data_IF_239386756407
#
_entry.id   IF_239386756407
#
_cell.length_a   1.000
_cell.length_b   1.000
_cell.length_c   1.000
_cell.angle_alpha   90.00
_cell.angle_beta   90.00
_cell.angle_gamma   90.00
#
_symmetry.space_group_name_H-M   'P 1'
#
loop_
_entity.id
_entity.type
_entity.pdbx_description
1 polymer ?
#
# COMPACT_ATOMS: atom_id res chain seq x y z
N UNK A 1 11.61 9.62 20.44
CA UNK A 1 11.36 8.01 20.04
C UNK A 1 11.24 8.18 18.59
N UNK A 2 12.54 7.37 17.75
CA UNK A 2 12.36 7.47 16.22
C UNK A 2 11.37 6.69 16.02
N UNK A 3 10.51 6.69 15.15
CA UNK A 3 9.53 5.52 14.86
C UNK A 3 10.28 4.47 14.04
N UNK A 4 10.25 3.24 14.36
CA UNK A 4 10.28 1.82 13.47
C UNK A 4 9.58 1.67 12.07
N UNK A 5 10.33 1.92 10.93
CA UNK A 5 9.75 1.85 9.76
C UNK A 5 9.47 0.44 9.32
N UNK A 6 8.61 0.34 9.14
CA UNK A 6 8.60 -1.42 8.69
C UNK A 6 7.78 -1.27 7.22
N UNK A 7 8.07 -2.11 6.08
CA UNK A 7 7.49 -2.45 4.62
C UNK A 7 7.14 -3.33 4.58
N UNK A 8 6.06 -3.44 4.24
CA UNK A 8 4.74 -4.37 3.28
C UNK A 8 5.68 -4.50 1.88
N UNK A 9 6.21 -5.41 1.21
CA UNK A 9 6.79 -6.20 0.48
C UNK A 9 5.82 -7.32 -0.23
N UNK A 10 5.33 -6.66 -1.33
CA UNK A 10 4.16 -7.12 -2.15
C UNK A 10 4.56 -7.55 -4.04
N UNK A 11 4.47 -8.84 -4.51
CA UNK A 11 4.92 -8.61 -5.29
C UNK A 11 4.20 -8.22 -6.72
N UNK A 12 4.63 -7.78 -7.70
CA UNK A 12 4.42 -6.84 -8.48
C UNK A 12 2.60 -7.70 -9.10
N UNK A 13 2.59 -8.52 -9.91
CA UNK A 13 1.55 -9.19 -10.08
C UNK A 13 0.40 -9.18 -9.07
N UNK A 14 0.73 -9.80 -8.10
CA UNK A 14 -0.20 -9.67 -7.16
C UNK A 14 -1.24 -8.23 -6.90
N UNK A 15 0.02 -7.26 -6.48
CA UNK A 15 -0.36 -5.50 -6.44
C UNK A 15 -1.35 -5.00 -7.67
N UNK A 16 -0.50 -5.41 -9.01
CA UNK A 16 -1.29 -5.15 -10.07
C UNK A 16 -3.12 -5.83 -10.37
N UNK A 17 -2.80 -6.93 -9.38
CA UNK A 17 -4.18 -7.63 -9.68
C UNK A 17 -5.01 -7.54 -8.55
N UNK A 18 -4.76 -7.16 -6.99
CA UNK A 18 -5.47 -7.84 -5.96
C UNK A 18 -6.04 -5.56 -5.84
N UNK A 19 -5.16 -4.66 -6.14
CA UNK A 19 -5.25 -3.22 -5.39
C UNK A 19 -6.27 -2.99 -5.98
N UNK A 20 -6.73 -2.30 -4.99
CA UNK A 20 -8.21 -1.35 -5.05
C UNK A 20 -8.31 -0.01 -4.16
N UNK A 21 -8.85 0.94 -5.08
CA UNK A 21 -8.90 2.43 -4.24
C UNK A 21 -9.97 3.22 -4.80
N UNK A 22 -10.99 3.17 -4.61
CA UNK A 22 -11.77 4.16 -4.82
C UNK A 22 -11.70 5.83 -4.23
N UNK A 23 -10.31 6.13 -3.77
CA UNK A 23 -10.08 7.24 -3.93
C UNK A 23 -10.35 7.75 -2.10
N UNK A 24 -11.82 7.25 -1.87
CA UNK A 24 -12.82 7.72 -0.39
C UNK A 24 -11.92 8.43 0.83
N UNK A 25 -10.22 7.78 1.16
CA UNK A 25 -9.67 8.64 2.20
C UNK A 25 -9.22 9.79 1.60
N UNK A 26 -9.32 10.16 0.09
CA UNK A 26 -8.55 11.57 0.12
C UNK A 26 -9.74 13.10 0.10
N UNK A 27 -11.09 12.29 0.20
CA UNK A 27 -11.99 13.34 -0.07
C UNK A 27 -12.54 14.03 1.50
N UNK A 28 -12.35 15.42 2.12
CA UNK A 28 -13.41 15.46 3.00
C UNK A 28 -14.76 15.39 3.51
N UNK A 29 -14.77 15.45 4.72
CA UNK A 29 -16.49 15.19 5.09
C UNK A 29 -17.12 16.14 3.96
N UNK A 30 -16.94 17.34 4.01
CA UNK A 30 -17.23 17.96 3.01
C UNK A 30 -17.54 18.22 1.44
N UNK A 31 -16.78 16.76 0.69
CA UNK A 31 -17.00 16.46 -0.07
C UNK A 31 -15.84 16.49 -1.43
N UNK A 32 -15.45 17.55 -0.89
CA UNK A 32 -14.09 18.47 -1.57
C UNK A 32 -12.73 17.40 -1.56
N UNK A 33 -11.74 17.58 -2.37
CA UNK A 33 -10.95 16.86 -2.26
C UNK A 33 -9.71 17.69 -1.75
N UNK A 34 -8.82 16.87 -0.42
CA UNK A 34 -7.48 17.62 0.04
C UNK A 34 -7.02 17.54 -0.68
N UNK A 35 -6.52 16.86 -2.26
CA UNK A 35 -5.49 17.36 -3.27
C UNK A 35 -6.18 17.01 -4.33
N UNK A 36 -6.09 17.10 -5.62
CA UNK A 36 -6.95 17.19 -6.86
C UNK A 36 -6.67 15.47 -7.12
N UNK A 37 -7.65 14.78 -7.52
CA UNK A 37 -7.62 13.39 -7.54
C UNK A 37 -6.33 12.96 -9.35
N UNK A 38 -5.56 12.13 -9.25
CA UNK A 38 -5.42 11.49 -11.49
C UNK A 38 -6.39 11.59 -12.22
N UNK A 39 -5.74 12.31 -13.16
CA UNK A 39 -7.16 12.44 -14.20
C UNK A 39 -7.36 11.01 -15.12
N UNK A 40 -7.15 9.67 -14.67
CA UNK A 40 -7.34 8.88 -15.19
C UNK A 40 -8.67 7.76 -13.92
N UNK A 41 -9.65 7.18 -14.40
CA UNK A 41 -10.70 6.41 -13.54
C UNK A 41 -9.75 5.87 -12.23
N UNK A 42 -10.90 6.11 -11.02
CA UNK A 42 -10.15 4.93 -10.16
C UNK A 42 -9.73 3.60 -10.41
N UNK A 43 -8.10 3.17 -10.00
CA UNK A 43 -7.87 1.47 -10.00
C UNK A 43 -8.99 0.82 -8.90
N UNK A 44 -9.94 -0.03 -9.52
CA UNK A 44 -10.42 -1.09 -8.84
C UNK A 44 -10.40 -2.59 -9.44
N UNK A 45 -10.59 -3.38 -8.74
CA UNK A 45 -10.89 -5.19 -8.81
C UNK A 45 -12.39 -5.05 -8.65
N UNK A 46 -12.87 -6.63 -9.63
CA UNK A 46 -13.96 -7.06 -8.79
C UNK A 46 -14.12 -8.00 -8.01
N UNK A 47 -13.09 -8.24 -7.10
CA UNK A 47 -13.15 -8.25 -6.15
C UNK A 47 -13.53 -7.35 -4.49
N UNK A 48 -12.78 -5.87 -4.55
CA UNK A 48 -13.07 -5.08 -3.94
C UNK A 48 -13.43 -3.85 -4.61
N UNK A 49 -13.86 -3.08 -4.05
CA UNK A 49 -14.23 -1.28 -4.75
C UNK A 49 -13.59 -0.55 -3.92
N UNK A 50 -12.32 -1.22 -2.70
CA UNK A 50 -11.42 -0.09 -2.00
C UNK A 50 -10.94 -1.48 -0.59
N UNK A 51 -9.55 -1.44 -1.04
CA UNK A 51 -8.82 -2.60 0.04
C UNK A 51 -7.28 -1.82 0.58
N UNK A 52 -7.58 -0.35 0.50
CA UNK A 52 -6.14 0.07 0.63
C UNK A 52 -5.63 0.16 1.96
N UNK A 53 -6.43 0.08 2.90
CA UNK A 53 -6.08 -0.34 4.64
C UNK A 53 -5.40 -1.53 4.61
N UNK A 54 -5.38 -2.92 3.78
CA UNK A 54 -4.96 -3.95 3.67
C UNK A 54 -3.49 -3.79 3.57
N UNK A 55 -3.25 -2.48 2.66
CA UNK A 55 -1.76 -2.46 2.16
C UNK A 55 -0.69 -0.99 3.04
N UNK A 56 -1.69 -0.49 3.49
CA UNK A 56 -0.98 0.47 4.68
C UNK A 56 -0.64 -0.04 6.06
N UNK A 57 -1.91 -1.05 6.60
CA UNK A 57 -1.11 -1.43 7.60
C UNK A 57 0.30 -1.96 7.94
N UNK A 58 0.53 -2.27 8.80
CA UNK A 58 1.77 -3.16 9.18
C UNK A 58 1.67 -4.53 10.53
N UNK A 59 0.17 -4.77 10.02
CA UNK A 59 0.09 -6.11 10.78
C UNK A 59 0.69 -7.00 10.24
N UNK A 60 1.58 -7.94 10.87
CA UNK A 60 2.32 -9.35 10.45
C UNK A 60 0.97 -10.46 9.66
N UNK A 61 -0.05 -10.25 10.18
CA UNK A 61 -0.98 -11.20 10.11
C UNK A 61 -2.51 -10.86 9.47
N UNK A 62 -2.07 -9.78 8.80
CA UNK A 62 -2.96 -9.13 7.54
C UNK A 62 -2.71 -8.47 6.54
N UNK A 63 -3.94 -8.20 5.70
CA UNK A 63 -3.04 -7.85 4.27
C UNK A 63 -2.15 -8.54 3.53
N UNK A 64 -2.06 -8.02 2.14
CA UNK A 64 -0.92 -8.93 1.12
C UNK A 64 0.30 -8.62 1.15
N UNK A 65 1.15 -9.90 1.08
CA UNK A 65 2.52 -9.78 1.01
C UNK A 65 2.88 -10.38 1.89
N UNK A 66 4.33 -9.35 2.54
CA UNK A 66 4.87 -9.80 3.77
C UNK A 66 4.97 -8.38 4.16
N UNK A 67 5.09 -8.13 5.86
CA UNK A 67 5.31 -7.02 6.38
C UNK A 67 7.00 -7.17 6.60
N UNK A 68 8.22 -6.66 6.91
CA UNK A 68 9.49 -6.62 7.32
C UNK A 68 9.95 -5.36 7.73
N UNK A 69 10.27 -5.43 9.20
CA UNK A 69 11.61 -4.53 9.55
C UNK A 69 12.06 -3.86 8.56
N UNK A 70 12.78 -2.87 8.76
CA UNK A 70 14.11 -2.08 8.17
C UNK A 70 15.55 -3.24 8.16
N UNK A 71 15.66 -3.99 8.97
CA UNK A 71 16.71 -4.78 9.50
C UNK A 71 16.06 -6.25 8.46
N UNK A 72 15.23 -6.10 8.56
CA UNK A 72 14.74 -7.95 7.62
C UNK A 72 14.83 -7.59 6.12
N UNK A 73 14.37 -6.16 5.60
CA UNK A 73 14.26 -5.54 4.42
C UNK A 73 15.76 -5.60 3.97
N UNK A 74 16.46 -4.52 4.53
CA UNK A 74 17.70 -5.00 4.03
C UNK A 74 18.41 -5.40 4.16
N UNK A 75 18.44 -6.46 4.72
CA UNK A 75 19.24 -8.16 4.49
C UNK A 75 18.60 -8.87 3.44
N UNK A 76 17.14 -8.47 3.10
CA UNK A 76 17.08 -8.94 2.33
C UNK A 76 17.47 -8.58 0.64
N UNK A 77 17.10 -7.43 0.38
CA UNK A 77 17.27 -6.79 -0.60
C UNK A 77 18.39 -5.97 -0.86
N UNK A 78 18.91 -6.12 0.19
CA UNK A 78 20.35 -4.95 -0.32
C UNK A 78 21.36 -5.74 -1.02
N UNK A 79 21.77 -5.74 -2.54
CA UNK A 79 22.59 -6.11 -3.27
C UNK A 79 24.21 -5.06 -3.32
N UNK A 80 25.04 -5.37 -2.51
CA UNK A 80 26.56 -4.56 -3.27
C UNK A 80 26.31 -4.42 -4.44
N UNK A 81 26.92 -2.78 -4.95
CA UNK A 81 27.30 -2.65 -6.47
C UNK A 81 28.19 -3.84 -6.83
N UNK A 82 28.03 -4.63 -7.57
CA UNK A 82 29.09 -5.29 -8.83
C UNK A 82 29.51 -4.57 -9.56
#
# INVERSE_FOLDING_TARGET
>A
MFPFRYFRVIPAAEFVNDFSSDRRHMKRPDGTWIKPPPNYPAITNSSADHNLEDYIQMDHNKGPGEVLNLTQFVQRFYKPAT
#
